data_IF_183451188052
#
_entry.id   IF_183451188052
#
_cell.length_a   1.000
_cell.length_b   1.000
_cell.length_c   1.000
_cell.angle_alpha   90.00
_cell.angle_beta   90.00
_cell.angle_gamma   90.00
#
_symmetry.space_group_name_H-M   'P 1'
#
loop_
_entity.id
_entity.type
_entity.pdbx_description
1 polymer ?
#
# COMPACT_ATOMS: atom_id res chain seq x y z
N UNK A 1 1.36 -10.88 -20.99
CA UNK A 1 2.86 -10.44 -21.70
C UNK A 1 3.72 -10.02 -20.24
N UNK A 2 4.71 -10.30 -20.14
CA UNK A 2 5.79 -9.53 -19.56
C UNK A 2 5.55 -7.88 -19.77
N UNK A 3 5.30 -7.17 -19.06
CA UNK A 3 5.67 -5.81 -19.12
C UNK A 3 6.73 -5.26 -19.06
N UNK A 4 7.87 -5.54 -19.10
CA UNK A 4 9.55 -5.63 -19.01
C UNK A 4 9.55 -4.44 -17.63
N UNK A 5 8.76 -4.94 -16.98
CA UNK A 5 8.71 -4.55 -15.50
C UNK A 5 9.64 -5.10 -14.62
N UNK A 6 11.08 -4.88 -13.81
CA UNK A 6 11.90 -5.67 -12.64
C UNK A 6 10.30 -5.60 -11.39
N UNK A 7 10.81 -6.82 -10.80
CA UNK A 7 9.84 -7.03 -9.83
C UNK A 7 10.83 -7.67 -8.67
N UNK A 8 10.52 -6.64 -7.70
CA UNK A 8 11.31 -6.95 -6.46
C UNK A 8 10.02 -7.44 -5.00
N UNK A 9 9.88 -8.55 -4.50
CA UNK A 9 9.49 -8.93 -3.66
C UNK A 9 10.01 -8.83 -2.07
N UNK A 10 9.40 -7.94 -1.36
CA UNK A 10 9.53 -7.87 0.08
C UNK A 10 8.97 -8.64 1.26
N UNK A 11 10.00 -9.69 1.85
CA UNK A 11 9.45 -10.21 3.12
C UNK A 11 9.89 -9.23 4.13
N UNK A 12 8.91 -9.71 5.36
CA UNK A 12 9.17 -8.86 6.55
C UNK A 12 8.52 -10.29 7.72
N UNK A 13 9.28 -10.30 8.85
CA UNK A 13 8.62 -10.59 9.92
C UNK A 13 7.34 -10.60 10.70
N UNK A 14 6.89 -11.96 10.88
CA UNK A 14 5.85 -11.85 11.04
C UNK A 14 5.17 -12.04 12.58
N UNK A 15 4.04 -11.22 12.70
CA UNK A 15 3.49 -11.31 14.13
C UNK A 15 3.09 -12.84 14.59
N UNK A 16 3.12 -13.23 15.51
CA UNK A 16 3.67 -12.09 16.76
C UNK A 16 5.20 -12.25 17.03
N UNK A 17 5.85 -12.51 16.30
CA UNK A 17 7.45 -12.74 16.70
C UNK A 17 8.06 -11.41 16.69
N UNK A 18 7.13 -10.56 15.44
CA UNK A 18 7.47 -9.30 15.29
C UNK A 18 6.34 -8.55 15.82
N UNK A 19 6.73 -7.03 16.16
CA UNK A 19 5.38 -6.06 16.55
C UNK A 19 5.31 -5.59 15.61
N UNK A 20 4.05 -4.55 15.18
CA UNK A 20 3.61 -3.85 13.84
C UNK A 20 4.93 -2.48 13.96
N UNK A 21 5.34 -1.89 15.13
CA UNK A 21 6.72 -1.15 14.81
C UNK A 21 8.23 -2.11 14.12
N UNK A 22 8.42 -3.07 14.24
CA UNK A 22 9.38 -4.13 13.62
C UNK A 22 9.29 -4.16 12.38
N UNK A 23 7.78 -4.53 12.26
CA UNK A 23 7.80 -4.46 10.70
C UNK A 23 7.60 -3.57 9.77
N UNK A 24 7.19 -2.53 10.46
CA UNK A 24 7.22 -1.12 9.70
C UNK A 24 8.22 -0.65 9.48
N UNK A 25 9.81 -0.53 10.76
CA UNK A 25 10.59 -0.47 10.63
C UNK A 25 11.85 -1.34 9.29
N UNK A 26 11.14 -2.93 9.51
CA UNK A 26 11.90 -3.72 8.67
C UNK A 26 11.69 -3.16 6.42
N UNK A 27 10.13 -3.03 6.70
CA UNK A 27 9.55 -2.28 4.80
C UNK A 27 10.83 -0.86 5.22
N UNK A 28 11.32 -0.08 5.73
CA UNK A 28 12.15 1.09 5.88
C UNK A 28 13.32 0.71 5.44
N UNK A 29 13.66 -0.14 6.10
CA UNK A 29 15.10 -0.56 5.79
C UNK A 29 15.20 -1.35 4.63
N UNK A 30 14.56 -2.39 3.80
CA UNK A 30 14.06 -3.34 2.53
C UNK A 30 14.39 -1.86 1.53
N UNK A 31 13.52 -0.92 1.70
CA UNK A 31 13.74 0.15 0.59
C UNK A 31 14.57 1.44 0.53
N UNK A 32 15.69 0.75 1.67
CA UNK A 32 16.94 2.01 1.92
C UNK A 32 17.57 1.19 1.21
N UNK A 33 17.50 -0.25 1.41
CA UNK A 33 18.73 -1.36 1.26
C UNK A 33 18.77 -1.06 -0.79
N UNK A 34 17.05 -1.22 -1.17
CA UNK A 34 17.20 -1.14 -2.90
C UNK A 34 17.75 0.25 -3.39
N UNK A 35 17.26 1.32 -2.71
CA UNK A 35 17.96 2.52 -2.67
C UNK A 35 19.06 2.02 -3.49
N UNK A 36 19.91 2.15 -2.84
CA UNK A 36 21.26 1.51 -2.54
C UNK A 36 21.48 0.76 -3.69
N UNK A 37 21.06 -0.17 -3.78
CA UNK A 37 21.72 -1.00 -5.02
C UNK A 37 21.07 -0.64 -6.25
N UNK A 38 20.20 0.17 -6.00
CA UNK A 38 19.55 0.30 -8.08
C UNK A 38 20.69 1.97 -8.01
N UNK A 39 21.05 2.65 -6.83
CA UNK A 39 21.95 4.09 -7.02
C UNK A 39 23.02 3.18 -8.03
N UNK A 40 23.91 2.14 -7.90
CA UNK A 40 24.80 1.76 -8.99
C UNK A 40 24.49 1.13 -10.13
N UNK A 41 23.16 1.26 -11.22
CA UNK A 41 22.97 0.56 -11.60
C UNK A 41 22.03 2.08 -12.48
N UNK A 42 22.66 3.09 -12.76
CA UNK A 42 21.56 4.35 -13.53
C UNK A 42 21.79 4.14 -15.30
N UNK A 43 20.83 3.91 -15.61
CA UNK A 43 19.28 4.65 -15.52
C UNK A 43 18.97 3.63 -14.78
N UNK A 44 17.92 4.48 -14.03
CA UNK A 44 16.86 3.73 -13.92
C UNK A 44 15.48 3.99 -13.95
N UNK A 45 14.59 3.40 -14.13
CA UNK A 45 12.99 3.86 -14.18
C UNK A 45 12.24 4.05 -13.14
N UNK A 46 11.12 4.38 -13.00
CA UNK A 46 10.46 4.88 -12.03
C UNK A 46 10.39 3.36 -11.13
N UNK A 47 10.02 3.97 -9.94
CA UNK A 47 9.74 2.75 -8.95
C UNK A 47 8.32 2.95 -8.31
N UNK A 48 7.45 1.98 -8.45
CA UNK A 48 6.22 2.08 -8.35
C UNK A 48 6.09 0.59 -6.81
N UNK A 49 5.61 1.36 -5.66
CA UNK A 49 5.06 0.53 -4.11
C UNK A 49 4.06 0.12 -4.04
N UNK A 50 3.43 -1.42 -4.36
CA UNK A 50 2.43 -1.75 -4.15
C UNK A 50 2.19 -2.65 -2.61
N UNK A 51 1.38 -2.71 -2.16
CA UNK A 51 1.14 -3.76 -1.38
C UNK A 51 -0.57 -3.84 -0.92
N UNK A 52 -0.72 -5.24 -0.89
CA UNK A 52 -2.14 -6.23 -0.23
C UNK A 52 -2.43 -6.01 1.15
N UNK A 53 -3.44 -5.64 1.74
CA UNK A 53 -4.22 -6.08 3.09
C UNK A 53 -2.65 -5.33 4.36
N UNK A 54 -2.58 -6.04 5.25
CA UNK A 54 -0.97 -5.76 5.97
C UNK A 54 -0.33 -4.91 4.59
N UNK A 55 0.00 -5.45 3.92
CA UNK A 55 1.19 -4.81 2.69
C UNK A 55 0.83 -3.22 2.76
N UNK A 56 -0.65 -3.34 2.00
CA UNK A 56 -1.42 -1.63 1.87
C UNK A 56 -1.52 -0.71 2.94
N UNK A 57 -1.27 -1.05 4.33
CA UNK A 57 -1.19 -0.04 5.41
C UNK A 57 0.24 0.27 5.66
N UNK A 58 1.79 -0.86 4.92
CA UNK A 58 2.81 -0.62 5.39
C UNK A 58 3.28 0.40 4.13
N UNK A 59 2.66 0.07 2.94
CA UNK A 59 3.17 0.88 1.56
C UNK A 59 2.44 2.30 1.45
N UNK A 60 1.68 2.75 2.56
CA UNK A 60 1.04 3.56 2.33
C UNK A 60 2.21 4.94 3.65
N UNK A 61 2.27 4.23 4.32
CA UNK A 61 3.35 4.63 5.61
C UNK A 61 4.42 5.10 5.03
N UNK A 62 5.10 4.10 3.64
CA UNK A 62 6.30 4.34 3.33
C UNK A 62 6.34 4.92 2.14
N UNK A 63 5.16 5.73 1.72
CA UNK A 63 4.56 6.20 0.53
C UNK A 63 6.13 7.87 -0.06
N UNK A 64 6.49 8.30 0.80
CA UNK A 64 7.05 9.52 1.28
C UNK A 64 8.79 8.76 0.81
N UNK A 65 8.72 7.79 0.42
CA UNK A 65 10.14 7.10 1.04
C UNK A 65 11.23 7.59 -0.43
N UNK A 66 12.04 7.99 -0.55
CA UNK A 66 12.62 9.25 -1.46
C UNK A 66 13.20 7.60 -2.99
N UNK A 67 12.90 6.49 -3.07
CA UNK A 67 12.86 5.77 -3.75
C UNK A 67 11.74 5.64 -4.84
N UNK A 68 10.56 5.73 -3.93
CA UNK A 68 9.12 5.68 -4.67
C UNK A 68 8.76 6.85 -5.24
N UNK A 69 7.70 6.34 -6.58
CA UNK A 69 7.75 7.25 -7.77
C UNK A 69 5.73 7.43 -7.43
N UNK A 70 5.57 5.90 -7.32
CA UNK A 70 3.97 6.20 -7.23
C UNK A 70 3.80 4.61 -5.99
N UNK A 71 2.17 4.61 -5.10
CA UNK A 71 2.00 4.02 -4.65
C UNK A 71 0.71 3.52 -4.80
N UNK A 72 0.55 2.04 -5.04
CA UNK A 72 -0.81 1.48 -4.70
C UNK A 72 -1.02 0.64 -3.70
N UNK A 73 -1.74 0.79 -2.65
CA UNK A 73 -1.87 0.25 -1.38
C UNK A 73 -3.42 -0.29 -1.78
N UNK A 74 -3.47 -1.65 -2.25
CA UNK A 74 -4.28 -2.64 -2.13
C UNK A 74 -5.09 -3.04 -1.24
N UNK A 75 -6.27 -3.02 -0.46
CA UNK A 75 -7.15 -3.46 0.25
C UNK A 75 -6.51 -3.37 1.37
N UNK A 76 -6.09 -2.04 1.77
CA UNK A 76 -5.26 -1.89 3.19
C UNK A 76 -5.93 -1.28 4.35
N UNK A 77 -5.26 -1.65 5.20
CA UNK A 77 -6.06 -1.25 6.76
C UNK A 77 -4.77 0.36 6.91
N UNK A 78 -6.35 1.43 7.09
CA UNK A 78 -5.36 2.44 7.13
C UNK A 78 -6.00 3.52 8.85
N UNK A 79 -6.53 2.77 9.35
CA UNK A 79 -6.84 3.29 10.95
C UNK A 79 -6.72 2.07 11.71
N UNK A 80 -5.89 1.67 12.42
CA UNK A 80 -5.61 0.12 12.99
C UNK A 80 -6.73 -0.23 14.68
N UNK A 81 -6.82 1.52 15.29
CA UNK A 81 -7.90 1.29 16.61
C UNK A 81 -8.89 -0.15 16.30
N UNK A 82 -9.71 0.03 15.12
CA UNK A 82 -11.10 -1.12 15.09
C UNK A 82 -10.84 -2.21 14.85
N UNK A 83 -9.05 -2.80 14.62
CA UNK A 83 -8.42 -3.79 15.01
C UNK A 83 -8.38 -4.36 16.52
N UNK A 84 -8.39 -3.62 17.27
CA UNK A 84 -8.46 -3.93 18.67
C UNK A 84 -9.62 -5.01 19.19
N UNK A 85 -10.74 -5.18 18.55
CA UNK A 85 -12.06 -5.43 18.78
C UNK A 85 -11.73 -7.19 17.87
N UNK A 86 -10.82 -7.60 16.97
CA UNK A 86 -11.19 -8.51 15.89
C UNK A 86 -9.95 -9.41 16.41
N UNK A 87 -10.37 -11.08 15.76
CA UNK A 87 -9.12 -11.88 16.31
C UNK A 87 -7.70 -11.53 15.63
N UNK A 88 -7.48 -10.33 15.33
CA UNK A 88 -5.94 -10.38 14.31
C UNK A 88 -5.10 -10.06 15.72
N UNK A 89 -5.93 -8.95 16.35
CA UNK A 89 -5.30 -8.61 17.42
C UNK A 89 -4.36 -9.30 18.36
N UNK A 90 -5.35 -10.50 17.99
CA UNK A 90 -4.66 -11.41 19.60
C UNK A 90 -3.12 -11.88 18.60
N UNK A 91 -2.41 -11.54 17.57
CA UNK A 91 -1.62 -11.75 17.15
C UNK A 91 -0.79 -10.31 17.51
N UNK A 92 -0.94 -9.76 16.64
CA UNK A 92 -0.48 -8.27 16.93
C UNK A 92 -0.19 -7.37 18.03
N UNK A 93 -1.09 -7.97 19.02
CA UNK A 93 -1.05 -6.97 20.14
C UNK A 93 -0.83 -5.66 20.57
N UNK A 94 -1.55 -4.74 19.64
CA UNK A 94 -1.28 -3.58 19.00
C UNK A 94 -1.63 -2.20 20.45
N UNK A 95 -0.23 -2.14 20.57
CA UNK A 95 -0.09 -0.74 21.66
C UNK A 95 -0.99 0.21 20.73
N UNK A 96 -1.60 1.37 21.86
CA UNK A 96 -2.27 2.75 21.41
C UNK A 96 -0.88 3.64 21.06
N UNK A 97 0.52 3.17 21.50
CA UNK A 97 1.05 3.98 20.92
C UNK A 97 1.60 3.70 19.30
N UNK A 98 1.52 2.33 18.85
CA UNK A 98 1.26 1.70 17.55
C UNK A 98 0.26 2.21 16.89
N UNK A 99 -0.95 2.24 17.65
CA UNK A 99 -2.02 2.54 16.45
C UNK A 99 -1.81 4.20 16.00
N UNK A 100 -1.70 4.84 17.08
CA UNK A 100 -1.38 6.58 17.56
C UNK A 100 -0.49 6.79 15.93
N UNK A 101 1.05 5.74 15.67
CA UNK A 101 2.11 6.10 15.13
C UNK A 101 1.99 5.29 13.73
N UNK A 102 1.38 4.03 13.86
CA UNK A 102 1.19 3.29 12.42
C UNK A 102 0.00 3.32 11.95
N UNK A 103 -1.62 4.04 12.18
CA UNK A 103 -2.38 4.42 10.86
C UNK A 103 -1.79 5.35 10.36
N UNK A 104 -1.57 4.96 8.77
CA UNK A 104 -1.78 6.08 7.66
C UNK A 104 -2.85 7.04 7.84
N UNK A 105 -4.25 7.03 8.16
CA UNK A 105 -5.01 7.67 8.31
C UNK A 105 -4.50 9.01 9.45
N UNK A 106 -3.61 8.84 10.51
CA UNK A 106 -3.71 9.86 11.49
C UNK A 106 -2.30 10.45 11.14
N UNK A 107 -1.94 10.37 9.60
CA UNK A 107 -0.63 11.24 9.33
C UNK A 107 -0.72 11.00 7.99
N UNK A 108 -1.81 12.06 7.35
CA UNK A 108 -1.80 12.65 6.49
C UNK A 108 -0.78 13.53 6.08
N UNK A 109 0.02 13.66 5.12
CA UNK A 109 0.99 14.22 4.43
C UNK A 109 0.60 15.62 3.87
N UNK A 110 1.61 16.53 4.31
CA UNK A 110 1.80 17.96 3.33
C UNK A 110 1.56 17.48 1.81
N UNK A 111 2.64 16.81 1.13
CA UNK A 111 2.32 16.39 0.18
C UNK A 111 2.32 14.38 -0.21
N UNK A 112 1.38 14.86 -1.33
CA UNK A 112 0.85 12.96 -1.20
C UNK A 112 1.98 12.76 -2.95
N UNK A 113 2.26 11.57 -2.48
CA UNK A 113 3.52 10.59 -3.72
C UNK A 113 2.27 10.39 -4.47
N UNK A 114 2.46 10.41 -5.97
CA UNK A 114 1.21 10.04 -7.34
C UNK A 114 0.35 8.68 -6.13
N UNK A 115 -0.62 8.29 -5.88
CA UNK A 115 -1.31 7.50 -4.68
C UNK A 115 -2.79 7.17 -5.50
N UNK A 116 -3.06 5.63 -5.86
CA UNK A 116 -4.12 5.33 -6.38
C UNK A 116 -4.53 3.88 -5.34
N UNK A 117 -6.02 4.17 -4.51
CA UNK A 117 -5.89 3.29 -3.32
C UNK A 117 -7.26 2.00 -4.55
N UNK A 118 -7.00 0.83 -4.31
CA UNK A 118 -7.60 -0.57 -4.54
C UNK A 118 -7.98 -0.95 -3.71
N UNK A 119 -9.10 -1.86 -3.81
CA UNK A 119 -10.06 -2.76 -2.95
C UNK A 119 -10.97 -3.61 -3.60
N UNK A 120 -11.15 -4.56 -3.40
CA UNK A 120 -12.38 -5.42 -4.25
C UNK A 120 -13.76 -4.90 -4.00
N UNK A 121 -14.24 -4.80 -4.51
CA UNK A 121 -16.52 -4.09 -4.19
C UNK A 121 -16.83 -5.62 -3.52
N UNK A 122 -16.43 -6.63 -3.36
CA UNK A 122 -17.01 -7.84 -2.75
C UNK A 122 -16.28 -7.71 -1.58
N UNK A 123 -15.72 -7.27 -0.80
CA UNK A 123 -14.89 -6.99 0.23
C UNK A 123 -16.51 -6.82 1.25
N UNK A 124 -15.83 -6.97 2.31
CA UNK A 124 -16.24 -6.90 3.91
C UNK A 124 -16.67 -5.34 3.81
N UNK A 125 -17.92 -4.72 4.33
CA UNK A 125 -18.10 -3.16 4.19
C UNK A 125 -16.60 -2.98 5.46
N UNK A 126 -16.24 -3.37 6.17
CA UNK A 126 -15.52 -2.65 6.97
C UNK A 126 -13.91 -2.47 6.44
N UNK A 127 -13.56 -3.36 5.23
CA UNK A 127 -12.02 -3.45 4.79
C UNK A 127 -12.72 -2.39 3.21
N UNK A 128 -13.59 -2.53 2.95
CA UNK A 128 -13.91 -1.12 1.58
C UNK A 128 -13.97 0.26 2.85
N UNK A 129 -14.75 0.29 3.67
CA UNK A 129 -14.71 1.49 4.50
C UNK A 129 -13.13 1.79 4.78
N UNK A 130 -12.35 1.35 5.35
CA UNK A 130 -11.15 1.35 5.03
C UNK A 130 -10.14 2.49 4.63
N UNK A 131 -10.47 1.86 3.12
CA UNK A 131 -9.86 2.42 1.49
C UNK A 131 -10.82 3.95 1.27
N UNK A 132 -12.26 3.92 1.69
CA UNK A 132 -13.12 5.18 1.33
C UNK A 132 -12.75 6.11 2.46
N UNK A 133 -12.35 5.41 3.80
CA UNK A 133 -12.33 7.12 4.28
C UNK A 133 -10.94 7.35 4.48
N UNK A 134 -9.71 6.43 4.24
CA UNK A 134 -8.52 6.99 4.10
C UNK A 134 -8.28 8.07 2.87
N UNK A 135 -8.80 8.12 1.54
CA UNK A 135 -9.47 8.31 0.22
C UNK A 135 -9.95 9.90 1.21
N UNK A 136 -10.82 9.80 1.54
CA UNK A 136 -11.66 10.88 1.65
C UNK A 136 -10.88 11.98 2.98
N UNK A 137 -10.04 11.23 3.89
CA UNK A 137 -8.87 12.24 4.73
C UNK A 137 -8.31 12.63 3.60
N UNK A 138 -7.54 11.44 3.24
CA UNK A 138 -6.87 12.61 2.06
C UNK A 138 -6.81 14.01 1.12
N UNK A 139 -8.04 13.64 0.48
CA UNK A 139 -9.33 14.15 -0.38
C UNK A 139 -9.38 15.68 0.36
N UNK A 140 -10.01 15.58 1.60
CA UNK A 140 -10.38 16.84 3.14
C UNK A 140 -9.23 17.96 3.43
N UNK A 141 -8.06 17.14 3.16
CA UNK A 141 -6.30 17.95 3.24
C UNK A 141 -6.16 18.38 1.50
N UNK A 142 -7.11 18.33 0.65
CA UNK A 142 -7.06 19.06 -1.43
C UNK A 142 -6.16 18.15 -1.51
N UNK A 143 -5.46 17.12 -0.96
CA UNK A 143 -4.53 16.14 -1.75
C UNK A 143 -5.38 15.08 -2.96
N UNK A 144 -4.72 15.39 -4.11
CA UNK A 144 -5.27 14.24 -5.19
C UNK A 144 -5.11 12.73 -5.37
N UNK A 145 -6.00 12.16 -4.75
CA UNK A 145 -5.85 10.52 -4.74
C UNK A 145 -6.93 10.11 -5.64
N UNK A 146 -6.55 8.94 -6.12
CA UNK A 146 -6.91 7.40 -7.10
C UNK A 146 -7.93 6.81 -6.10
N UNK A 147 -9.28 6.67 -6.12
CA UNK A 147 -10.00 5.47 -5.68
C UNK A 147 -10.85 4.73 -6.65
N UNK A 148 -10.45 3.07 -6.77
CA UNK A 148 -10.85 2.40 -7.75
C UNK A 148 -10.84 1.04 -6.84
N UNK A 149 -12.67 0.66 -7.17
CA UNK A 149 -13.29 -1.06 -6.59
C UNK A 149 -12.59 -1.52 -7.60
N UNK A 150 -12.31 -2.33 -7.40
CA UNK A 150 -12.51 -3.84 -8.21
C UNK A 150 -13.36 -4.84 -8.59
N UNK A 151 -14.03 -4.53 -9.65
CA UNK A 151 -15.48 -5.22 -9.82
C UNK A 151 -15.47 -6.36 -9.45
N UNK A 152 -16.21 -7.32 -9.19
CA UNK A 152 -16.52 -8.59 -9.38
C UNK A 152 -15.25 -9.33 -7.97
N UNK A 153 -14.25 -8.12 -7.84
CA UNK A 153 -13.52 -9.08 -6.56
C UNK A 153 -13.86 -8.85 -5.57
N UNK A 154 -13.38 -9.89 -4.59
CA UNK A 154 -13.20 -9.81 -3.40
C UNK A 154 -11.63 -9.91 -2.67
N UNK A 155 -11.31 -10.00 -0.74
CA UNK A 155 -9.73 -9.95 -0.64
C UNK A 155 -9.16 -10.70 -0.88
N UNK A 156 -9.47 -11.98 -1.27
CA UNK A 156 -8.68 -12.92 -1.90
C UNK A 156 -8.21 -13.09 -3.39
N UNK A 157 -9.36 -12.55 -3.89
CA UNK A 157 -8.58 -12.48 -5.53
C UNK A 157 -8.20 -11.01 -6.16
N UNK A 158 -8.36 -9.87 -5.09
CA UNK A 158 -8.28 -8.49 -5.67
C UNK A 158 -6.78 -8.51 -6.57
N UNK A 159 -5.98 -9.15 -6.07
CA UNK A 159 -4.67 -9.20 -6.96
C UNK A 159 -5.21 -10.05 -8.09
N UNK A 160 -5.01 -11.28 -8.30
CA UNK A 160 -5.87 -11.95 -9.64
C UNK A 160 -6.50 -10.86 -10.45
N UNK A 161 -7.57 -10.44 -10.44
CA UNK A 161 -7.92 -8.98 -10.68
C UNK A 161 -7.64 -8.28 -11.13
N UNK A 162 -6.50 -7.48 -10.80
CA UNK A 162 -5.60 -6.42 -10.55
C UNK A 162 -4.50 -6.44 -11.45
N UNK A 163 -3.84 -7.82 -11.29
CA UNK A 163 -2.68 -8.05 -12.08
C UNK A 163 -3.18 -9.04 -13.51
N UNK A 164 -4.51 -8.95 -13.77
CA UNK A 164 -4.96 -9.61 -14.84
C UNK A 164 -4.29 -9.31 -15.95
N UNK A 165 -4.39 -9.43 -17.33
CA UNK A 165 -4.15 -8.81 -18.53
C UNK A 165 -4.24 -7.93 -19.39
N UNK A 166 -6.28 -6.99 -18.63
CA UNK A 166 -6.96 -6.39 -18.93
C UNK A 166 -7.21 -5.24 -17.08
N UNK A 167 -6.33 -6.04 -16.41
CA UNK A 167 -6.93 -5.44 -15.26
C UNK A 167 -6.69 -4.08 -15.24
N UNK A 168 -7.35 -3.04 -14.12
CA UNK A 168 -6.94 -1.87 -13.54
C UNK A 168 -5.69 -1.48 -13.53
N UNK A 169 -4.71 -1.78 -12.64
CA UNK A 169 -3.67 -1.64 -12.68
C UNK A 169 -2.49 -1.80 -13.45
N UNK A 170 -2.91 -2.79 -14.65
CA UNK A 170 -2.03 -2.78 -15.99
C UNK A 170 -2.65 -1.82 -16.67
N UNK A 171 -3.37 -1.71 -16.85
CA UNK A 171 -3.83 -0.05 -18.05
C UNK A 171 -3.21 1.17 -17.28
N UNK A 172 -3.36 0.61 -16.17
CA UNK A 172 -2.60 2.01 -15.17
C UNK A 172 -0.88 2.30 -15.75
N UNK A 173 -0.06 1.36 -15.57
CA UNK A 173 0.72 1.29 -15.84
C UNK A 173 1.03 1.38 -17.40
N UNK A 174 0.34 1.04 -18.00
CA UNK A 174 0.46 0.98 -19.42
C UNK A 174 -0.17 2.66 -20.21
N UNK A 175 -0.86 3.55 -19.55
CA UNK A 175 -0.81 4.69 -19.86
C UNK A 175 0.26 5.64 -18.83
N UNK A 176 1.24 5.50 -18.16
CA UNK A 176 1.99 6.10 -17.84
C UNK A 176 3.35 5.60 -18.72
N UNK A 177 3.52 4.86 -19.28
CA UNK A 177 4.65 4.56 -20.79
C UNK A 177 4.18 5.36 -21.45
N UNK A 178 2.87 5.70 -22.23
CA UNK A 178 2.86 6.12 -23.44
C UNK A 178 2.52 7.56 -23.79
N UNK A 179 2.27 7.97 -22.21
CA UNK A 179 2.73 9.93 -22.24
C UNK A 179 3.95 9.73 -21.96
N UNK A 180 5.20 9.46 -22.15
CA UNK A 180 6.55 9.67 -22.55
C UNK A 180 7.00 9.54 -24.33
#
# INVERSE_FOLDING_TARGET
MALGIDVVLVEYSHAPQATLTDIDGEIGAALSAIQRRLAQRPPRGPVWLAGHSAGGQLVARWQQHPLVDAVFPISGIFELEPLLATYVNHRLRLTAAEIAALSPARHIPERLTPMTLYYGALELPELIGQSEHYCQALRQQGLTVGLQPVAGANHYNVLDALFAADGALIQQLQQGEDGR
#
